data_IF_338022737467
#
_entry.id   IF_338022737467
#
_cell.length_a   1.000
_cell.length_b   1.000
_cell.length_c   1.000
_cell.angle_alpha   90.00
_cell.angle_beta   90.00
_cell.angle_gamma   90.00
#
_symmetry.space_group_name_H-M   'P 1'
#
loop_
_entity.id
_entity.type
_entity.pdbx_description
1 polymer ?
#
# COMPACT_ATOMS: atom_id res chain seq x y z
N UNK A 1 13.52 -12.39 23.57
CA UNK A 1 14.99 -11.68 22.64
C UNK A 1 14.19 -11.28 21.37
N UNK A 2 14.32 -10.07 20.93
CA UNK A 2 14.00 -9.17 19.87
C UNK A 2 15.05 -10.07 18.90
N UNK A 3 14.78 -10.59 17.93
CA UNK A 3 15.21 -12.22 17.08
C UNK A 3 16.35 -10.66 15.92
N UNK A 4 17.34 -11.10 15.54
CA UNK A 4 18.05 -10.31 14.36
C UNK A 4 16.93 -9.93 13.41
N UNK A 5 16.54 -8.73 13.08
CA UNK A 5 15.35 -8.29 11.97
C UNK A 5 16.30 -9.41 10.92
N UNK A 6 15.79 -10.16 9.96
CA UNK A 6 16.15 -11.15 9.30
C UNK A 6 15.73 -10.01 8.09
N UNK A 7 17.10 -9.62 7.35
CA UNK A 7 17.41 -8.72 6.07
C UNK A 7 16.22 -9.36 4.78
N UNK A 8 16.09 -10.76 4.73
CA UNK A 8 14.91 -11.30 4.24
C UNK A 8 13.43 -10.40 4.17
N UNK A 9 13.45 -10.36 5.13
CA UNK A 9 12.16 -9.80 6.16
C UNK A 9 11.69 -8.36 5.09
N UNK A 10 12.90 -7.60 5.22
CA UNK A 10 12.72 -6.06 4.65
C UNK A 10 13.06 -6.72 2.85
N UNK A 11 13.38 -7.66 2.77
CA UNK A 11 13.31 -7.43 0.88
C UNK A 11 12.77 -7.90 0.46
N UNK A 12 12.08 -8.88 1.06
CA UNK A 12 10.28 -9.33 0.71
C UNK A 12 9.51 -7.98 0.61
N UNK A 13 8.60 -7.17 1.92
CA UNK A 13 8.51 -6.52 1.42
C UNK A 13 8.37 -5.43 0.67
N UNK A 14 9.85 -4.86 0.82
CA UNK A 14 10.27 -4.36 -0.66
C UNK A 14 9.84 -4.79 -2.23
N UNK A 15 9.96 -6.01 -2.22
CA UNK A 15 9.94 -6.54 -3.51
C UNK A 15 8.40 -6.82 -3.94
N UNK A 16 7.28 -7.04 -2.88
CA UNK A 16 6.02 -6.75 -2.61
C UNK A 16 5.66 -5.94 -3.28
N UNK A 17 6.26 -4.47 -2.42
CA UNK A 17 5.64 -3.14 -2.79
C UNK A 17 6.49 -3.00 -4.28
N UNK A 18 6.71 -3.40 -5.03
CA UNK A 18 7.56 -3.21 -5.90
C UNK A 18 6.38 -3.65 -6.73
N UNK A 19 6.64 -4.85 -6.65
CA UNK A 19 5.55 -6.10 -7.70
C UNK A 19 3.84 -5.21 -7.69
N UNK A 20 3.41 -4.81 -6.65
CA UNK A 20 2.38 -4.94 -5.78
C UNK A 20 1.95 -2.97 -6.46
N UNK A 21 3.25 -2.38 -7.22
CA UNK A 21 2.81 -0.93 -7.55
C UNK A 21 3.03 -1.04 -9.51
N UNK A 22 4.61 -1.89 -9.85
CA UNK A 22 4.38 -2.14 -10.88
C UNK A 22 3.28 -2.01 -12.03
N UNK A 23 3.07 -4.20 -10.83
CA UNK A 23 1.16 -4.56 -12.01
C UNK A 23 0.38 -3.78 -12.29
N UNK A 24 -0.24 -2.88 -11.29
CA UNK A 24 -1.41 -2.29 -11.85
C UNK A 24 -1.00 -0.95 -12.52
N UNK A 25 0.58 -0.21 -12.27
CA UNK A 25 0.66 0.53 -13.15
C UNK A 25 1.10 0.41 -14.84
N UNK A 26 1.88 -1.10 -14.85
CA UNK A 26 1.87 -1.14 -16.17
C UNK A 26 0.48 -1.68 -16.89
N UNK A 27 -0.29 -2.26 -15.84
CA UNK A 27 -1.53 -2.46 -16.76
C UNK A 27 -2.46 -0.82 -17.01
N UNK A 28 -2.06 0.11 -15.96
CA UNK A 28 -2.70 1.41 -16.61
C UNK A 28 -2.55 2.42 -17.19
N UNK A 29 -1.19 2.34 -17.44
CA UNK A 29 -0.22 2.95 -17.86
C UNK A 29 -1.08 3.17 -20.02
N UNK A 30 -0.85 2.08 -20.69
CA UNK A 30 -1.69 2.46 -22.06
C UNK A 30 -2.78 2.69 -22.13
N UNK A 31 -4.00 2.65 -20.84
CA UNK A 31 -5.28 3.08 -20.88
C UNK A 31 -4.98 4.67 -20.07
N UNK A 32 -3.91 5.35 -19.48
CA UNK A 32 -3.60 6.64 -18.59
C UNK A 32 -3.11 7.40 -20.50
N UNK A 33 -2.05 6.97 -21.11
CA UNK A 33 -2.31 7.41 -22.66
C UNK A 33 -2.78 8.00 -23.73
N UNK A 34 -4.56 6.71 -23.44
CA UNK A 34 -5.23 7.08 -24.34
C UNK A 34 -6.02 8.20 -23.81
N UNK A 35 -6.27 8.21 -22.35
CA UNK A 35 -7.59 8.81 -22.04
C UNK A 35 -6.88 9.88 -21.08
N UNK A 36 -5.80 10.01 -20.75
CA UNK A 36 -5.37 10.89 -19.99
C UNK A 36 -5.65 10.40 -18.43
N UNK A 37 -5.29 11.78 -17.25
CA UNK A 37 -6.09 11.62 -15.88
C UNK A 37 -7.36 12.13 -16.00
N UNK A 38 -8.46 10.98 -16.34
CA UNK A 38 -9.74 11.61 -16.78
C UNK A 38 -10.33 10.41 -15.28
N UNK A 39 -10.30 11.06 -14.52
CA UNK A 39 -10.73 10.52 -13.71
C UNK A 39 -12.15 9.99 -13.75
N UNK A 40 -13.45 10.67 -13.83
CA UNK A 40 -14.63 10.46 -14.26
C UNK A 40 -15.07 9.34 -15.47
N UNK A 41 -13.88 8.89 -16.69
CA UNK A 41 -14.04 8.00 -17.59
C UNK A 41 -13.43 6.84 -17.32
N UNK A 42 -12.77 6.63 -16.15
CA UNK A 42 -11.87 5.28 -15.56
C UNK A 42 -13.07 5.08 -14.74
N UNK A 43 -13.91 5.60 -13.84
CA UNK A 43 -15.28 5.03 -12.48
C UNK A 43 -15.94 4.72 -14.04
N UNK A 44 -16.39 5.71 -15.40
CA UNK A 44 -17.41 5.05 -16.00
C UNK A 44 -16.84 3.93 -16.58
N UNK A 45 -15.88 3.24 -16.95
CA UNK A 45 -15.08 2.28 -17.37
C UNK A 45 -15.49 1.17 -16.25
N UNK A 46 -14.92 2.02 -15.03
CA UNK A 46 -14.54 0.55 -13.90
C UNK A 46 -15.84 0.12 -13.21
N UNK A 47 -17.24 0.72 -13.66
CA UNK A 47 -18.09 0.54 -13.24
C UNK A 47 -19.12 -0.14 -14.42
N UNK A 48 -18.91 -0.14 -15.89
CA UNK A 48 -19.37 -0.53 -16.98
C UNK A 48 -19.22 -1.80 -16.78
N UNK A 49 -19.04 -2.79 -15.79
CA UNK A 49 -19.33 -4.00 -15.41
C UNK A 49 -19.21 -3.97 -14.33
N UNK A 50 -20.14 -5.55 -14.15
CA UNK A 50 -20.67 -6.13 -12.55
C UNK A 50 -19.23 -6.07 -11.91
N UNK A 51 -18.21 -6.84 -12.36
CA UNK A 51 -17.19 -7.72 -11.88
C UNK A 51 -16.20 -6.22 -11.50
N UNK A 52 -15.73 -5.58 -12.43
CA UNK A 52 -15.06 -4.30 -12.63
C UNK A 52 -15.58 -3.19 -11.38
N UNK A 53 -17.23 -3.00 -11.34
CA UNK A 53 -17.64 -2.60 -9.76
C UNK A 53 -17.24 -3.51 -8.57
N UNK A 54 -17.34 -4.67 -8.79
CA UNK A 54 -17.08 -5.38 -7.45
C UNK A 54 -15.45 -5.37 -7.09
N UNK A 55 -14.61 -5.19 -7.99
CA UNK A 55 -13.11 -5.22 -7.85
C UNK A 55 -13.34 -3.70 -7.19
N UNK A 56 -13.64 -2.54 -7.84
CA UNK A 56 -13.16 -1.72 -7.28
C UNK A 56 -13.70 -0.79 -5.68
N UNK A 57 -15.06 -1.92 -5.82
CA UNK A 57 -15.07 -1.50 -4.35
C UNK A 57 -14.63 -2.24 -3.19
N UNK A 58 -14.11 -3.72 -3.55
CA UNK A 58 -13.42 -4.39 -2.97
C UNK A 58 -12.00 -3.99 -2.00
N UNK A 59 -11.23 -3.35 -3.59
CA UNK A 59 -10.08 -2.77 -3.21
C UNK A 59 -10.62 -1.50 -2.12
N UNK A 60 -11.71 -0.83 -2.35
CA UNK A 60 -11.99 0.39 -1.32
C UNK A 60 -12.01 -0.21 -0.45
N UNK A 61 -12.82 -0.86 0.03
CA UNK A 61 -13.01 -1.56 1.51
C UNK A 61 -11.94 -1.95 1.82
N UNK A 62 -11.06 -2.45 1.13
CA UNK A 62 -9.96 -3.01 1.73
C UNK A 62 -8.33 -1.64 2.28
N UNK A 63 -8.52 -0.73 1.27
CA UNK A 63 -8.36 0.14 1.77
C UNK A 63 -8.89 0.76 2.91
N UNK A 64 -10.00 1.28 3.16
CA UNK A 64 -10.38 2.08 4.44
C UNK A 64 -10.21 1.09 5.75
N UNK A 65 -10.07 -0.62 5.64
CA UNK A 65 -9.84 -1.42 6.81
C UNK A 65 -8.59 -0.98 6.86
N UNK A 66 -7.55 -0.90 5.60
CA UNK A 66 -5.94 -0.97 5.73
C UNK A 66 -5.67 1.06 6.99
N UNK A 67 -5.94 1.59 6.06
CA UNK A 67 -5.87 2.91 7.08
C UNK A 67 -6.73 3.16 8.19
N UNK A 68 -8.09 2.55 8.54
CA UNK A 68 -8.52 2.14 9.82
C UNK A 68 -7.19 1.54 11.08
N UNK A 69 -6.85 0.04 10.17
CA UNK A 69 -5.88 -0.52 10.81
C UNK A 69 -4.80 0.27 10.97
N UNK A 70 -3.95 0.96 10.50
CA UNK A 70 -2.97 2.07 10.18
C UNK A 70 -3.12 2.77 11.45
N UNK A 71 -4.12 3.30 11.37
CA UNK A 71 -4.76 4.61 12.66
C UNK A 71 -4.26 4.06 14.10
N UNK A 72 -5.16 3.09 14.01
CA UNK A 72 -5.38 2.43 15.44
C UNK A 72 -4.03 1.87 15.68
N UNK A 73 -2.94 1.17 14.80
CA UNK A 73 -1.62 0.93 15.38
C UNK A 73 -0.60 1.58 15.58
N UNK A 74 -0.90 2.92 14.98
CA UNK A 74 -0.28 4.07 15.06
C UNK A 74 -0.36 4.60 16.79
N UNK A 75 -1.42 4.28 17.00
CA UNK A 75 -1.88 4.67 18.83
C UNK A 75 -1.07 4.02 19.78
N UNK A 76 -0.71 2.76 19.08
CA UNK A 76 -0.20 1.54 20.39
C UNK A 76 1.69 1.60 19.78
N UNK A 77 1.91 2.30 18.30
CA UNK A 77 3.34 2.28 18.18
C UNK A 77 3.97 2.94 17.19
N UNK A 78 4.02 4.62 17.49
CA UNK A 78 4.13 5.64 17.09
C UNK A 78 5.12 5.29 15.94
N UNK A 79 4.71 5.07 14.56
CA UNK A 79 5.62 4.13 13.32
C UNK A 79 6.07 5.84 12.41
N UNK A 80 7.14 6.26 12.74
CA UNK A 80 7.33 7.65 11.64
C UNK A 80 7.19 7.41 10.83
N UNK A 81 6.58 8.29 9.96
CA UNK A 81 6.22 8.38 8.29
C UNK A 81 4.92 7.79 7.89
N UNK A 82 4.18 6.67 9.06
CA UNK A 82 3.39 5.82 8.24
C UNK A 82 2.12 6.59 7.61
N UNK A 83 1.93 7.69 7.53
CA UNK A 83 1.35 8.91 6.25
C UNK A 83 1.76 8.53 4.96
N UNK A 84 3.15 7.77 4.40
CA UNK A 84 3.38 7.52 3.29
C UNK A 84 2.95 5.83 3.05
N UNK A 85 2.63 5.14 4.16
CA UNK A 85 2.50 4.31 3.40
C UNK A 85 0.59 4.24 3.35
N UNK A 86 -0.10 5.27 3.44
CA UNK A 86 -1.39 5.75 3.87
C UNK A 86 -1.39 6.47 1.97
N UNK A 87 -0.47 7.09 1.68
CA UNK A 87 -0.51 7.84 0.79
C UNK A 87 -0.24 6.75 -0.34
N UNK A 88 0.81 5.85 -0.21
CA UNK A 88 0.69 4.66 -0.99
C UNK A 88 -0.60 4.09 -1.38
N UNK A 89 -1.31 3.48 -0.08
CA UNK A 89 -2.87 3.05 -0.28
C UNK A 89 -3.37 3.58 -0.91
N UNK A 90 -3.55 4.90 -1.16
CA UNK A 90 -4.99 5.64 -1.86
C UNK A 90 -4.01 6.11 -3.06
N UNK A 91 -2.68 6.41 -3.67
CA UNK A 91 -2.56 6.24 -4.55
C UNK A 91 -2.23 5.13 -5.99
N UNK A 92 -1.87 4.37 -5.12
CA UNK A 92 -1.43 2.75 -5.73
C UNK A 92 -2.23 1.44 -5.69
N UNK A 93 -2.44 1.53 -4.37
CA UNK A 93 -3.03 0.73 -3.74
C UNK A 93 -3.20 -0.55 -2.31
N UNK A 94 -4.09 -0.75 -1.76
CA UNK A 94 -3.69 -1.37 -0.44
C UNK A 94 -2.17 -2.60 -1.02
N UNK A 95 -1.87 -3.10 -1.88
CA UNK A 95 -1.21 -3.54 -2.08
C UNK A 95 0.87 -3.34 -1.98
N UNK A 96 0.45 -2.02 -2.20
CA UNK A 96 1.97 -1.26 -2.25
C UNK A 96 1.88 -0.79 -0.57
N UNK A 97 0.83 0.12 -0.10
CA UNK A 97 0.49 0.37 1.18
C UNK A 97 1.05 -0.88 2.23
N UNK A 98 0.52 -1.58 2.25
CA UNK A 98 0.68 -2.73 3.24
C UNK A 98 2.09 -3.31 3.39
N UNK A 99 2.85 -3.55 2.32
CA UNK A 99 4.30 -3.67 2.71
C UNK A 99 4.99 -2.33 3.15
N UNK A 100 4.64 -1.31 2.65
CA UNK A 100 5.35 -0.02 2.78
C UNK A 100 5.68 0.26 4.73
N UNK A 101 3.89 0.31 4.89
CA UNK A 101 3.56 0.27 6.40
C UNK A 101 4.42 -1.18 7.01
N UNK A 102 4.56 -1.84 6.56
CA UNK A 102 5.29 -2.95 7.66
C UNK A 102 6.72 -2.71 7.65
N UNK A 103 7.38 -2.29 6.47
CA UNK A 103 8.96 -1.76 6.35
C UNK A 103 9.29 -0.73 7.13
N UNK A 104 8.14 0.13 7.69
CA UNK A 104 8.32 1.44 8.29
C UNK A 104 8.19 1.05 9.80
N UNK A 105 7.29 0.19 10.22
CA UNK A 105 7.19 -0.70 11.40
C UNK A 105 8.16 -1.44 12.16
N UNK A 106 9.02 -2.06 11.18
CA UNK A 106 10.25 -2.66 11.26
C UNK A 106 11.46 -2.01 11.38
N UNK A 107 11.43 -0.72 10.65
CA UNK A 107 12.42 0.21 10.36
C UNK A 107 12.38 1.02 12.19
N UNK A 108 11.29 0.98 12.81
CA UNK A 108 11.01 1.69 13.82
C UNK A 108 11.30 1.16 15.09
N UNK A 109 11.21 -0.25 14.77
CA UNK A 109 11.88 -1.56 15.75
C UNK A 109 12.91 -1.66 16.02
N UNK A 110 13.98 -1.63 14.52
CA UNK A 110 15.05 -1.72 14.73
C UNK A 110 16.03 -0.18 15.13
N UNK A 111 15.37 0.66 15.44
CA UNK A 111 16.07 2.20 16.09
C UNK A 111 15.81 1.65 17.63
N UNK A 112 14.65 1.01 17.82
CA UNK A 112 14.48 1.04 19.26
C UNK A 112 14.77 0.08 20.19
N UNK A 113 16.06 -0.59 19.56
CA UNK A 113 17.07 -1.75 19.77
C UNK A 113 18.29 -0.83 19.93
N UNK A 114 18.58 -0.49 20.89
CA UNK A 114 20.43 0.17 21.12
C UNK A 114 20.98 -0.66 20.52
N UNK A 115 21.86 -0.01 19.42
CA UNK A 115 23.09 -0.86 19.59
C UNK A 115 24.21 -0.23 20.75
N UNK A 116 24.40 -1.05 21.26
CA UNK A 116 25.06 -1.16 22.49
C UNK A 116 26.75 -0.24 22.16
#
# INVERSE_FOLDING_TARGET
MPSPASPFARALYLTLFVVGSAVPLLWFWPWLIAHGLDLPALLSELFSTRVGGFFGLDVLCAAVVLLVWMQLEHRRLPVRRAWLAALATCCIGVSSGLPLYLYLRQRTLDAAVPTS
#
